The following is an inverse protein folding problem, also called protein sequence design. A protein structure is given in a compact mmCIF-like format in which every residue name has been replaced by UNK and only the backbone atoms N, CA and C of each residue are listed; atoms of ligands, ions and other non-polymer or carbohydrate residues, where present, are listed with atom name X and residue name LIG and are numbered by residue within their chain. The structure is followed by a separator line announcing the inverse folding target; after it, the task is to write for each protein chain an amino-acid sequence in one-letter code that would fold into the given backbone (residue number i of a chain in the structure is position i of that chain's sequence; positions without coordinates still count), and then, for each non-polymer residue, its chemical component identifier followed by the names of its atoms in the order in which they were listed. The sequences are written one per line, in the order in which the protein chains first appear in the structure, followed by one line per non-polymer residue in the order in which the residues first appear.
data_IF_406498275773
#
_entry.id   IF_406498275773
#
_cell.length_a   1.000
_cell.length_b   1.000
_cell.length_c   1.000
_cell.angle_alpha   90.00
_cell.angle_beta   90.00
_cell.angle_gamma   90.00
#
_symmetry.space_group_name_H-M   'P 1'
#
loop_
_entity.id
_entity.type
_entity.pdbx_description
1 polymer ?
#
# COMPACT_ATOMS: atom_id res chain seq x y z
N UNK A 1 -2.17 -8.30 3.69
CA UNK A 1 -3.88 -7.65 3.72
C UNK A 1 -4.45 -7.92 2.38
N UNK A 2 -4.06 -7.32 1.28
CA UNK A 2 -4.64 -7.30 0.14
C UNK A 2 -5.03 -8.94 -0.81
N UNK A 3 -4.03 -9.45 -0.30
CA UNK A 3 -4.41 -11.20 -0.87
C UNK A 3 -5.14 -12.17 0.32
N UNK A 4 -5.10 -12.01 1.68
CA UNK A 4 -5.39 -12.36 2.54
C UNK A 4 -6.61 -12.55 2.99
N UNK A 5 -7.89 -14.26 2.74
CA UNK A 5 -8.77 -14.04 2.87
C UNK A 5 -9.94 -13.55 1.98
N UNK A 6 -8.98 -13.27 0.32
CA UNK A 6 -9.58 -12.81 -0.24
C UNK A 6 -9.37 -14.01 -2.11
N UNK A 7 -10.46 -14.18 -2.43
CA UNK A 7 -10.61 -14.86 -3.50
C UNK A 7 -10.32 -13.77 -4.79
N UNK A 8 -9.80 -14.57 -5.53
CA UNK A 8 -9.31 -13.47 -7.14
C UNK A 8 -9.93 -14.59 -8.19
N UNK A 9 -10.63 -15.44 -8.23
CA UNK A 9 -10.98 -16.17 -9.21
C UNK A 9 -12.22 -15.60 -9.77
N UNK A 10 -12.15 -15.71 -11.17
CA UNK A 10 -12.84 -14.84 -11.78
C UNK A 10 -12.40 -13.35 -12.39
N UNK A 11 -11.64 -12.87 -11.58
CA UNK A 11 -11.36 -11.25 -12.19
C UNK A 11 -10.37 -11.72 -12.94
N UNK A 12 -10.30 -10.53 -13.90
CA UNK A 12 -9.62 -10.48 -15.04
C UNK A 12 -8.15 -9.38 -14.15
N UNK A 13 -6.99 -9.87 -15.55
CA UNK A 13 -5.94 -9.56 -14.59
C UNK A 13 -6.14 -7.71 -15.00
N UNK A 14 -6.76 -6.81 -15.86
CA UNK A 14 -7.13 -5.58 -15.45
C UNK A 14 -7.38 -5.13 -13.99
N UNK A 15 -8.39 -5.91 -13.98
CA UNK A 15 -9.13 -5.26 -12.48
C UNK A 15 -8.25 -5.76 -11.32
N UNK A 16 -7.26 -6.83 -11.68
CA UNK A 16 -7.17 -7.26 -10.38
C UNK A 16 -5.24 -5.99 -10.67
N UNK A 17 -4.87 -5.85 -11.24
CA UNK A 17 -3.86 -4.59 -11.25
C UNK A 17 -4.44 -2.94 -11.59
N UNK A 18 -5.95 -2.96 -11.34
CA UNK A 18 -6.48 -1.66 -10.55
C UNK A 18 -6.20 -1.96 -9.28
N UNK A 19 -6.97 -3.07 -8.96
CA UNK A 19 -7.01 -3.10 -7.21
C UNK A 19 -5.74 -3.14 -6.83
N UNK A 20 -4.48 -3.37 -7.16
CA UNK A 20 -3.44 -3.68 -6.97
C UNK A 20 -2.26 -2.23 -6.74
N UNK A 21 -2.88 -1.43 -7.83
CA UNK A 21 -2.32 -0.13 -8.15
C UNK A 21 -3.18 0.38 -7.02
N UNK A 22 -4.51 0.45 -6.60
CA UNK A 22 -4.82 1.31 -5.21
C UNK A 22 -4.79 0.74 -4.38
N UNK A 23 -4.66 -0.30 -3.97
CA UNK A 23 -4.05 -0.78 -2.60
C UNK A 23 -2.32 -0.15 -2.24
N UNK A 24 -1.20 -1.09 -3.52
CA UNK A 24 -0.23 0.17 -3.29
C UNK A 24 -0.02 1.46 -3.00
N UNK A 25 -0.82 2.64 -3.70
CA UNK A 25 -1.10 3.68 -3.19
C UNK A 25 -1.52 4.13 -1.63
N UNK A 26 -2.54 3.63 -1.54
CA UNK A 26 -3.31 3.63 -0.26
C UNK A 26 -1.69 2.98 0.74
N UNK A 27 -1.41 2.00 0.57
CA UNK A 27 -0.26 1.25 1.54
C UNK A 27 0.98 2.27 1.54
N UNK A 28 1.32 3.07 0.67
CA UNK A 28 2.80 3.69 0.54
C UNK A 28 2.17 5.09 1.36
N UNK A 29 1.08 5.38 0.67
CA UNK A 29 1.09 6.81 1.17
C UNK A 29 -0.21 6.96 1.96
N UNK A 30 -0.87 6.57 2.85
CA UNK A 30 -2.24 6.55 3.81
C UNK A 30 -1.95 5.54 5.11
N UNK A 31 -1.22 4.69 4.62
CA UNK A 31 -1.57 3.64 5.87
C UNK A 31 -0.49 4.01 6.56
N UNK A 32 -0.68 4.18 7.96
CA UNK A 32 -0.29 4.86 9.18
C UNK A 32 0.67 3.42 10.15
N UNK A 33 1.72 3.08 10.29
CA UNK A 33 2.40 2.31 11.08
C UNK A 33 3.11 3.08 12.52
N UNK A 34 2.43 2.47 13.64
CA UNK A 34 3.12 2.74 15.18
C UNK A 34 4.56 2.26 15.01
N UNK A 35 5.49 1.67 14.69
CA UNK A 35 6.51 1.18 14.37
C UNK A 35 7.23 2.20 13.56
N UNK A 36 6.67 3.06 13.10
CA UNK A 36 7.61 4.65 12.12
C UNK A 36 7.03 5.17 12.67
N UNK A 37 6.79 5.52 14.13
CA UNK A 37 6.60 7.02 14.62
C UNK A 37 5.38 7.26 14.43
N UNK A 38 4.11 6.21 13.77
CA UNK A 38 3.00 6.70 13.59
C UNK A 38 2.84 7.76 11.97
N UNK A 39 4.05 7.37 11.42
CA UNK A 39 3.64 7.67 9.89
C UNK A 39 3.30 6.60 8.92
N UNK A 40 3.31 7.17 7.65
CA UNK A 40 2.94 6.48 6.43
C UNK A 40 4.45 6.00 6.24
N UNK A 41 4.55 4.82 5.09
CA UNK A 41 5.78 4.48 4.62
C UNK A 41 6.58 5.75 3.56
N UNK A 42 5.77 6.48 3.25
CA UNK A 42 5.96 7.65 2.31
C UNK A 42 6.84 8.52 2.88
N UNK A 43 5.74 9.25 4.18
CA UNK A 43 6.16 10.10 5.01
C UNK A 43 7.28 9.70 5.95
N UNK A 44 7.45 8.65 6.43
CA UNK A 44 8.62 8.15 7.42
C UNK A 44 10.19 8.08 6.17
N UNK A 45 9.99 7.47 4.80
CA UNK A 45 11.44 7.61 4.20
C UNK A 45 11.27 8.88 3.51
N UNK A 46 10.19 10.13 3.59
CA UNK A 46 10.71 11.41 3.90
C UNK A 46 11.62 12.09 4.92
N UNK A 47 10.88 11.54 6.44
CA UNK A 47 11.40 12.22 7.39
C UNK A 47 13.25 11.77 7.37
N UNK A 48 13.33 10.62 6.88
CA UNK A 48 14.90 10.22 6.90
C UNK A 48 16.02 10.88 5.67
N UNK A 49 15.10 11.64 4.68
CA UNK A 49 15.39 12.31 3.16
C UNK A 49 16.06 11.10 2.71
N UNK A 50 15.04 9.90 2.37
CA UNK A 50 15.27 8.72 1.31
C UNK A 50 14.31 8.53 0.45
N UNK A 51 13.65 9.81 0.94
CA UNK A 51 12.34 9.83 -0.68
C UNK A 51 12.02 11.38 -0.88
N UNK A 52 11.80 12.12 -1.84
CA UNK A 52 12.09 13.48 -2.00
C UNK A 52 9.88 13.97 -1.90
#
# INVERSE_FOLDING_TARGET
EMFYCRSWEGASIDQFIDELESYLRWYNENRIKISLGAMSPAAYRRSLGLAI
#
